data_IF_100752329302
#
_entry.id   IF_100752329302
#
_cell.length_a   1.000
_cell.length_b   1.000
_cell.length_c   1.000
_cell.angle_alpha   90.00
_cell.angle_beta   90.00
_cell.angle_gamma   90.00
#
_symmetry.space_group_name_H-M   'P 1'
#
loop_
_entity.id
_entity.type
_entity.pdbx_description
1 polymer ?
#
# COMPACT_ATOMS: atom_id res chain seq x y z
N UNK A 1 37.45 -25.52 -15.88
CA UNK A 1 36.48 -25.58 -14.81
C UNK A 1 35.96 -24.05 -15.31
N UNK A 2 34.65 -24.13 -16.30
CA UNK A 2 34.05 -22.71 -16.35
C UNK A 2 32.85 -22.37 -15.37
N UNK A 3 33.02 -21.33 -14.69
CA UNK A 3 32.15 -20.42 -14.07
C UNK A 3 31.29 -20.05 -14.24
N UNK A 4 29.52 -21.11 -14.39
CA UNK A 4 28.66 -20.50 -14.97
C UNK A 4 27.44 -19.65 -13.67
N UNK A 5 27.82 -18.80 -14.13
CA UNK A 5 27.06 -17.52 -13.49
C UNK A 5 25.54 -17.68 -13.40
N UNK A 6 25.03 -18.88 -13.79
CA UNK A 6 23.63 -19.11 -13.38
C UNK A 6 23.61 -20.31 -12.16
N UNK A 7 24.58 -20.58 -11.60
CA UNK A 7 24.35 -20.77 -10.05
C UNK A 7 24.19 -19.74 -9.11
N UNK A 8 23.95 -18.43 -9.34
CA UNK A 8 23.85 -17.36 -8.84
C UNK A 8 22.51 -16.78 -8.93
N UNK A 9 22.02 -16.88 -9.95
CA UNK A 9 20.58 -16.62 -9.77
C UNK A 9 19.46 -17.24 -9.32
N UNK A 10 19.48 -17.60 -8.37
CA UNK A 10 18.43 -18.36 -7.28
C UNK A 10 17.25 -17.25 -6.61
N UNK A 11 16.89 -16.49 -7.54
CA UNK A 11 16.03 -15.23 -7.14
C UNK A 11 14.85 -15.13 -8.17
N UNK A 12 13.68 -16.43 -8.19
CA UNK A 12 12.61 -16.62 -9.21
C UNK A 12 12.09 -15.87 -8.37
N UNK A 13 11.92 -14.56 -8.51
CA UNK A 13 10.99 -13.56 -7.84
C UNK A 13 9.13 -14.27 -8.52
N UNK A 14 8.70 -13.85 -7.49
CA UNK A 14 7.55 -14.09 -7.72
C UNK A 14 6.62 -13.56 -8.49
N UNK A 15 5.55 -14.23 -9.66
CA UNK A 15 4.78 -13.54 -10.63
C UNK A 15 4.26 -12.69 -10.59
N UNK A 16 4.27 -11.25 -11.28
CA UNK A 16 3.09 -10.45 -11.24
C UNK A 16 1.82 -10.60 -10.79
N UNK A 17 1.41 -10.47 -9.47
CA UNK A 17 0.05 -10.49 -9.05
C UNK A 17 -0.70 -9.08 -9.28
N UNK A 18 -2.15 -9.55 -10.08
CA UNK A 18 -2.96 -8.26 -10.09
C UNK A 18 -3.32 -7.94 -9.08
N UNK A 19 -3.51 -6.29 -8.71
CA UNK A 19 -3.64 -5.85 -7.46
C UNK A 19 -5.32 -5.71 -7.93
N UNK A 20 -5.75 -5.71 -9.25
CA UNK A 20 -7.76 -5.12 -9.33
C UNK A 20 -7.63 -5.29 -10.56
N UNK A 21 -9.24 -5.84 -11.12
CA UNK A 21 -9.19 -5.89 -12.17
C UNK A 21 -10.84 -4.94 -12.37
N UNK A 22 -11.11 -4.11 -13.88
CA UNK A 22 -11.95 -3.62 -14.16
C UNK A 22 -13.21 -4.58 -14.30
N UNK A 23 -14.58 -3.54 -13.56
CA UNK A 23 -15.60 -4.52 -14.71
C UNK A 23 -15.56 -4.50 -15.69
N UNK A 24 -16.07 -6.25 -16.50
CA UNK A 24 -16.08 -6.21 -17.99
C UNK A 24 -17.19 -5.26 -18.71
N UNK A 25 -16.66 -5.14 -19.45
CA UNK A 25 -17.58 -3.97 -20.85
C UNK A 25 -17.93 -4.44 -21.72
N UNK A 26 -18.91 -4.87 -22.09
CA UNK A 26 -19.28 -5.26 -23.86
C UNK A 26 -19.97 -4.90 -24.50
N UNK A 27 -19.61 -4.53 -25.88
CA UNK A 27 -20.13 -3.30 -26.70
C UNK A 27 -19.39 -3.88 -28.10
N UNK A 28 -20.91 -4.47 -28.89
CA UNK A 28 -21.34 -4.91 -29.92
C UNK A 28 -20.27 -5.91 -30.50
N UNK A 29 -20.18 -7.00 -29.24
CA UNK A 29 -18.67 -8.08 -29.42
C UNK A 29 -18.15 -8.42 -29.22
N UNK A 30 -17.23 -6.64 -29.36
CA UNK A 30 -16.27 -6.27 -27.95
C UNK A 30 -16.08 -6.62 -26.57
N UNK A 31 -15.06 -7.07 -26.16
CA UNK A 31 -14.96 -6.74 -24.77
C UNK A 31 -13.69 -6.19 -24.15
N UNK A 32 -14.12 -5.69 -23.04
CA UNK A 32 -13.09 -4.60 -22.50
C UNK A 32 -12.43 -4.98 -21.19
N UNK A 33 -11.28 -5.30 -20.77
CA UNK A 33 -11.21 -5.59 -18.91
C UNK A 33 -9.87 -4.64 -18.75
N UNK A 34 -9.55 -4.12 -17.52
CA UNK A 34 -8.55 -3.24 -17.44
C UNK A 34 -8.26 -4.13 -16.46
N UNK A 35 -6.63 -4.29 -15.80
CA UNK A 35 -5.88 -4.65 -14.62
C UNK A 35 -4.72 -4.12 -14.31
N UNK A 36 -4.51 -3.68 -13.48
CA UNK A 36 -3.76 -3.27 -12.34
C UNK A 36 -2.29 -3.89 -12.07
N UNK A 37 -1.29 -3.66 -12.19
CA UNK A 37 -0.45 -3.96 -11.10
C UNK A 37 0.89 -3.21 -10.50
N UNK A 38 1.18 -3.73 -8.96
CA UNK A 38 2.57 -3.12 -8.58
C UNK A 38 3.80 -3.31 -9.60
N UNK A 39 4.22 -2.21 -10.21
CA UNK A 39 5.31 -1.67 -10.87
C UNK A 39 5.94 -0.48 -10.23
N UNK A 40 7.54 -0.64 -9.79
CA UNK A 40 8.70 0.34 -9.51
C UNK A 40 9.30 0.56 -10.19
N UNK A 41 8.65 -0.05 -11.41
CA UNK A 41 10.59 0.26 -12.37
C UNK A 41 10.02 -0.34 -13.79
N UNK A 42 10.27 0.43 -14.99
CA UNK A 42 9.66 0.22 -16.32
C UNK A 42 9.84 -1.35 -16.86
N UNK A 43 11.04 -2.16 -16.16
CA UNK A 43 11.25 -3.41 -16.19
C UNK A 43 10.41 -3.97 -15.40
N UNK A 44 10.08 -3.90 -14.61
CA UNK A 44 8.57 -4.67 -13.75
C UNK A 44 7.35 -4.26 -14.49
N UNK A 45 6.93 -3.23 -14.99
CA UNK A 45 5.97 -3.06 -15.64
C UNK A 45 5.96 -3.59 -17.00
N UNK A 46 7.08 -4.07 -18.03
CA UNK A 46 7.35 -4.65 -18.84
C UNK A 46 7.10 -6.18 -18.41
N UNK A 47 7.40 -6.39 -17.31
CA UNK A 47 7.20 -8.27 -17.02
C UNK A 47 5.78 -8.52 -16.32
N UNK A 48 5.14 -7.79 -16.01
CA UNK A 48 3.59 -7.63 -15.60
C UNK A 48 3.17 -7.63 -16.90
N UNK A 49 3.41 -7.02 -18.25
CA UNK A 49 2.13 -6.91 -19.16
C UNK A 49 2.85 -8.40 -19.88
N UNK A 50 4.02 -8.73 -20.08
CA UNK A 50 4.23 -9.77 -20.25
C UNK A 50 3.13 -11.23 -20.01
N UNK A 51 3.40 -11.06 -18.41
CA UNK A 51 3.13 -12.25 -17.88
C UNK A 51 1.38 -12.10 -18.04
N UNK A 52 0.91 -11.10 -18.33
CA UNK A 52 -0.84 -10.91 -18.55
C UNK A 52 -1.09 -10.97 -19.87
N UNK A 53 -0.12 -10.71 -20.78
CA UNK A 53 -0.41 -11.10 -22.49
C UNK A 53 -0.33 -12.71 -22.84
N UNK A 54 0.45 -13.00 -22.37
CA UNK A 54 1.35 -14.90 -22.10
C UNK A 54 0.74 -15.69 -21.25
N UNK A 55 0.31 -15.37 -20.03
CA UNK A 55 0.25 -16.09 -18.85
C UNK A 55 -0.80 -16.26 -18.47
N UNK A 56 -1.39 -15.30 -18.23
CA UNK A 56 -3.10 -14.89 -17.90
C UNK A 56 -4.07 -15.11 -18.51
N UNK A 57 -3.63 -14.31 -19.72
CA UNK A 57 -4.93 -14.11 -21.40
C UNK A 57 -3.74 -15.69 -22.54
N UNK A 58 -3.12 -16.17 -21.93
CA UNK A 58 -2.49 -17.41 -22.77
C UNK A 58 -3.35 -18.50 -23.21
N UNK A 59 -4.65 -18.29 -22.62
CA UNK A 59 -5.68 -19.67 -23.16
C UNK A 59 -6.76 -18.96 -23.86
N UNK A 60 -6.54 -17.19 -23.72
CA UNK A 60 -7.87 -16.89 -24.53
C UNK A 60 -6.81 -15.46 -24.93
N UNK A 61 -5.84 -15.20 -26.08
CA UNK A 61 -4.78 -14.20 -25.92
C UNK A 61 -6.23 -12.56 -26.72
N UNK A 62 -6.10 -11.36 -25.79
CA UNK A 62 -6.74 -10.60 -26.10
C UNK A 62 -5.95 -10.09 -27.99
N UNK A 63 -6.88 -9.13 -28.62
CA UNK A 63 -6.74 -8.60 -29.87
C UNK A 63 -5.40 -7.91 -29.38
N UNK A 64 -5.59 -6.99 -28.47
CA UNK A 64 -4.60 -5.79 -28.12
C UNK A 64 -4.36 -5.65 -26.46
N UNK A 65 -3.13 -5.50 -26.27
CA UNK A 65 -3.07 -5.25 -24.62
C UNK A 65 -2.14 -3.70 -24.39
N UNK A 66 -3.28 -2.81 -24.42
CA UNK A 66 -2.89 -1.62 -24.27
C UNK A 66 -2.30 -1.42 -22.80
N UNK A 67 -1.10 -0.56 -22.93
CA UNK A 67 -0.54 -0.61 -21.33
C UNK A 67 0.11 0.71 -21.50
N UNK A 68 -0.44 1.28 -19.81
CA UNK A 68 0.80 2.69 -19.81
C UNK A 68 1.12 2.12 -18.15
N UNK A 69 2.53 2.90 -18.28
CA UNK A 69 3.42 2.71 -16.76
C UNK A 69 3.42 4.19 -16.10
N UNK A 70 3.66 4.23 -14.68
CA UNK A 70 4.21 5.43 -14.29
C UNK A 70 5.40 4.85 -13.03
N UNK A 71 6.56 5.07 -12.60
CA UNK A 71 7.21 4.64 -11.43
C UNK A 71 8.27 6.04 -11.73
N UNK A 72 8.46 5.59 -10.21
CA UNK A 72 9.10 6.48 -9.44
C UNK A 72 10.40 5.95 -8.79
N UNK A 73 11.49 6.31 -10.15
CA UNK A 73 12.73 5.66 -10.10
C UNK A 73 13.50 6.43 -9.79
N UNK A 74 14.85 5.97 -8.90
CA UNK A 74 16.08 6.86 -8.54
C UNK A 74 17.11 7.10 -9.94
N UNK A 75 17.12 8.29 -9.54
CA UNK A 75 18.36 9.23 -10.69
C UNK A 75 19.49 8.36 -10.66
N UNK A 76 20.30 8.51 -11.92
CA UNK A 76 21.24 8.02 -11.85
C UNK A 76 22.06 9.15 -11.23
N UNK A 77 23.01 8.04 -10.32
CA UNK A 77 24.66 8.64 -9.17
C UNK A 77 23.98 9.22 -7.97
N UNK A 78 22.27 9.34 -7.65
CA UNK A 78 21.82 9.66 -6.12
C UNK A 78 21.56 8.03 -5.65
N UNK A 79 21.65 7.88 -4.01
CA UNK A 79 21.07 7.09 -3.10
C UNK A 79 20.16 6.96 -2.36
N UNK A 80 19.48 8.01 -2.73
CA UNK A 80 17.57 8.06 -2.58
C UNK A 80 18.08 8.76 -0.78
N UNK A 81 18.93 9.45 -0.11
CA UNK A 81 19.02 9.82 0.85
C UNK A 81 18.47 11.26 1.10
N UNK A 82 19.46 12.38 -0.41
CA UNK A 82 19.01 13.55 -0.59
C UNK A 82 17.70 13.70 -0.59
N UNK A 83 16.63 13.22 -0.26
CA UNK A 83 15.17 13.89 -0.53
C UNK A 83 14.43 13.58 -1.68
N UNK A 84 13.40 14.17 -1.78
CA UNK A 84 12.59 13.91 -3.29
C UNK A 84 13.46 14.09 -4.39
N UNK A 85 13.87 15.08 -4.32
CA UNK A 85 14.90 15.57 -5.23
C UNK A 85 15.71 14.43 -6.24
N UNK A 86 15.58 13.71 -5.05
CA UNK A 86 16.81 11.99 -6.06
C UNK A 86 16.30 11.45 -7.33
N UNK A 87 14.87 11.58 -6.81
CA UNK A 87 13.80 10.51 -7.87
C UNK A 87 13.06 11.43 -8.72
N UNK A 88 13.07 10.59 -9.94
CA UNK A 88 11.99 11.41 -11.40
C UNK A 88 11.41 10.04 -11.47
N UNK A 89 9.62 10.59 -12.00
CA UNK A 89 8.69 10.07 -12.77
C UNK A 89 9.03 9.47 -13.90
N UNK A 90 9.52 8.10 -14.20
CA UNK A 90 9.43 7.74 -15.65
C UNK A 90 8.48 6.99 -15.84
N UNK A 91 7.39 7.78 -16.84
CA UNK A 91 6.41 6.94 -17.64
C UNK A 91 6.27 6.51 -18.98
N UNK A 92 5.35 6.08 -19.41
CA UNK A 92 5.71 5.36 -20.58
C UNK A 92 4.31 4.77 -21.12
N UNK A 93 3.76 4.31 -22.09
CA UNK A 93 2.54 3.62 -22.68
C UNK A 93 3.14 2.64 -24.05
N UNK A 94 2.20 1.83 -24.08
CA UNK A 94 2.48 1.07 -25.43
C UNK A 94 0.77 0.80 -26.19
N UNK A 95 0.77 0.83 -27.69
CA UNK A 95 -1.03 1.28 -27.78
C UNK A 95 -0.88 -0.86 -28.10
N UNK A 96 0.01 -1.44 -28.00
CA UNK A 96 -0.10 -3.26 -28.66
C UNK A 96 -1.05 -2.87 -29.93
N UNK A 97 -0.90 -2.06 -30.77
CA UNK A 97 -1.67 -1.99 -32.11
C UNK A 97 -2.95 -1.31 -32.17
N UNK A 98 -3.36 -0.88 -31.41
CA UNK A 98 -4.76 -0.14 -30.42
C UNK A 98 -4.30 1.70 -30.82
N UNK A 99 -4.30 2.17 -32.18
CA UNK A 99 -3.72 3.05 -31.73
C UNK A 99 -4.00 4.23 -31.27
N UNK A 100 -3.25 4.73 -30.39
CA UNK A 100 -3.61 6.11 -29.63
C UNK A 100 -4.05 6.09 -28.43
N UNK A 101 -4.19 4.74 -28.55
CA UNK A 101 -4.89 4.16 -26.61
C UNK A 101 -3.90 4.06 -25.39
N UNK A 102 -2.51 3.79 -25.76
CA UNK A 102 -1.84 3.72 -24.63
C UNK A 102 -1.34 4.83 -23.82
N UNK A 103 -1.10 6.14 -25.10
CA UNK A 103 -1.35 7.39 -24.23
C UNK A 103 -2.94 8.04 -23.58
N UNK A 104 -3.70 7.20 -24.16
CA UNK A 104 -5.07 7.79 -23.26
C UNK A 104 -5.09 7.08 -21.51
N UNK A 105 -4.77 5.75 -21.67
CA UNK A 105 -4.34 5.66 -20.22
C UNK A 105 -3.58 6.28 -19.11
N UNK A 106 -1.70 6.33 -19.60
CA UNK A 106 -1.47 7.21 -19.38
C UNK A 106 -1.94 8.23 -18.70
N UNK A 107 -2.66 9.20 -19.57
CA UNK A 107 -3.51 10.03 -19.24
C UNK A 107 -4.68 10.17 -18.17
N UNK A 108 -5.25 9.21 -18.17
CA UNK A 108 -5.86 8.20 -16.89
C UNK A 108 -5.06 8.11 -15.95
N UNK A 109 -4.17 7.17 -15.57
CA UNK A 109 -3.26 7.34 -14.58
C UNK A 109 -3.00 8.91 -13.78
N UNK A 110 -2.35 9.68 -14.94
CA UNK A 110 -1.72 10.83 -14.66
C UNK A 110 -3.33 11.76 -13.71
N UNK A 111 -3.83 11.84 -14.36
CA UNK A 111 -5.16 12.42 -13.47
C UNK A 111 -5.33 11.79 -12.63
N UNK A 112 -5.47 10.55 -12.33
CA UNK A 112 -5.91 9.88 -11.07
C UNK A 112 -4.48 9.74 -9.79
N UNK A 113 -3.28 10.21 -10.51
CA UNK A 113 -2.30 10.54 -9.62
C UNK A 113 -1.28 9.27 -9.33
N UNK A 114 -1.85 7.81 -10.17
CA UNK A 114 -1.32 6.52 -9.98
C UNK A 114 0.12 6.68 -10.57
N UNK A 115 1.04 6.20 -9.36
CA UNK A 115 2.33 5.90 -9.67
C UNK A 115 2.26 4.66 -8.82
N UNK A 116 3.79 4.22 -9.32
CA UNK A 116 4.22 2.96 -8.94
C UNK A 116 3.56 1.67 -9.47
N UNK A 117 2.84 1.69 -10.96
CA UNK A 117 1.82 1.11 -11.23
C UNK A 117 2.26 1.01 -12.53
N UNK A 118 1.32 -0.39 -13.11
CA UNK A 118 1.19 -0.33 -14.65
C UNK A 118 -0.01 -0.55 -15.02
N UNK A 119 -0.96 -0.14 -15.62
CA UNK A 119 -2.44 -0.82 -16.37
C UNK A 119 -2.03 -0.87 -17.24
N UNK A 120 -2.83 -2.19 -17.45
CA UNK A 120 -3.48 -2.79 -19.01
C UNK A 120 -4.62 -3.14 -19.31
N UNK A 121 -4.83 -2.31 -20.60
CA UNK A 121 -6.37 -2.52 -20.78
C UNK A 121 -6.69 -3.48 -21.54
N UNK A 122 -6.85 -4.99 -21.79
CA UNK A 122 -6.89 -5.39 -22.79
C UNK A 122 -8.33 -5.62 -23.60
N UNK A 123 -8.19 -5.76 -24.67
CA UNK A 123 -9.26 -5.81 -25.70
C UNK A 123 -9.76 -6.80 -26.20
N UNK A 124 -10.70 -7.71 -26.99
CA UNK A 124 -10.88 -8.73 -27.40
C UNK A 124 -12.26 -7.91 -28.38
N UNK A 125 -11.05 -8.04 -29.87
CA UNK A 125 -12.25 -7.46 -30.90
C UNK A 125 -13.60 -8.64 -31.17
N UNK A 126 -14.62 -7.52 -31.39
CA UNK A 126 -16.10 -8.88 -31.60
C UNK A 126 -15.80 -8.46 -32.90
N UNK A 127 -15.54 -7.94 -34.27
CA UNK A 127 -16.02 -8.39 -35.85
C UNK A 127 -16.62 -6.92 -36.09
N UNK A 128 -16.99 -5.69 -35.05
CA UNK A 128 -17.51 -4.63 -35.27
C UNK A 128 -16.69 -3.41 -34.59
N UNK A 129 -16.56 -2.20 -35.86
CA UNK A 129 -15.25 -1.47 -35.66
C UNK A 129 -16.32 -0.17 -34.54
N UNK A 130 -15.56 0.03 -33.73
CA UNK A 130 -16.33 0.82 -32.63
C UNK A 130 -16.31 2.19 -33.06
N UNK A 131 -15.28 2.71 -33.66
CA UNK A 131 -14.78 3.86 -33.79
C UNK A 131 -14.20 4.41 -32.62
N UNK A 132 -14.88 5.53 -32.59
CA UNK A 132 -14.53 6.77 -31.03
C UNK A 132 -14.68 6.07 -29.97
N UNK A 133 -16.02 5.44 -29.97
CA UNK A 133 -16.38 4.90 -28.25
C UNK A 133 -15.25 4.09 -27.88
N UNK A 134 -13.94 3.01 -28.54
CA UNK A 134 -13.52 2.11 -27.45
C UNK A 134 -12.96 2.81 -26.86
N UNK A 135 -12.68 3.87 -27.04
CA UNK A 135 -11.79 5.22 -26.15
C UNK A 135 -12.16 5.51 -25.21
N UNK A 136 -13.87 5.56 -25.23
CA UNK A 136 -14.15 6.30 -23.90
C UNK A 136 -14.08 4.54 -23.22
N UNK A 137 -14.79 3.37 -23.34
CA UNK A 137 -14.66 1.97 -22.87
C UNK A 137 -13.00 1.82 -22.37
N UNK A 138 -11.84 2.13 -23.17
CA UNK A 138 -10.60 1.82 -22.61
C UNK A 138 -10.32 3.05 -21.28
N UNK A 139 -10.81 4.11 -21.56
CA UNK A 139 -10.08 5.29 -20.25
C UNK A 139 -11.51 5.16 -19.23
N UNK A 140 -12.70 4.42 -18.97
CA UNK A 140 -13.66 4.33 -18.09
C UNK A 140 -13.01 2.55 -17.44
N UNK A 141 -12.79 1.67 -18.08
CA UNK A 141 -12.15 0.74 -17.81
C UNK A 141 -10.53 1.01 -17.12
N UNK A 142 -9.36 1.78 -17.83
CA UNK A 142 -8.67 2.24 -16.24
C UNK A 142 -8.65 2.95 -15.10
N UNK A 143 -9.84 4.01 -15.20
CA UNK A 143 -10.28 4.75 -14.27
C UNK A 143 -10.81 3.69 -13.01
N UNK A 144 -11.46 3.10 -13.36
CA UNK A 144 -11.96 1.98 -12.40
C UNK A 144 -10.79 1.08 -11.64
N UNK A 145 -9.98 0.33 -12.36
CA UNK A 145 -9.04 0.10 -11.24
C UNK A 145 -7.40 0.81 -10.97
N UNK A 146 -7.76 2.11 -11.46
CA UNK A 146 -6.80 3.18 -10.89
C UNK A 146 -7.15 3.83 -9.18
N UNK A 147 -8.90 4.16 -9.71
CA UNK A 147 -9.31 3.99 -7.90
C UNK A 147 -9.52 2.97 -7.00
N UNK A 148 -9.40 1.41 -7.52
CA UNK A 148 -9.29 0.20 -6.78
C UNK A 148 -7.63 0.53 -6.27
N UNK A 149 -6.58 0.65 -7.12
CA UNK A 149 -5.34 0.76 -7.02
C UNK A 149 -4.82 2.11 -5.48
N UNK A 150 -5.65 3.05 -5.59
CA UNK A 150 -5.32 4.42 -4.86
C UNK A 150 -6.04 3.68 -3.79
N UNK A 151 -7.41 2.97 -3.57
CA UNK A 151 -8.21 2.89 -1.88
C UNK A 151 -7.08 1.91 -1.35
N UNK A 152 -6.27 0.67 -2.25
CA UNK A 152 -5.38 -0.44 -1.86
C UNK A 152 -3.87 0.93 -1.35
N UNK A 153 -3.36 1.10 -1.67
CA UNK A 153 -2.46 2.43 -1.56
C UNK A 153 -2.70 3.37 -0.52
N UNK A 154 -4.02 3.86 -0.59
CA UNK A 154 -4.11 4.83 0.96
C UNK A 154 -4.64 3.60 1.98
N UNK A 155 -5.09 2.71 2.06
CA UNK A 155 -5.62 1.27 2.79
C UNK A 155 -4.23 1.10 3.69
N UNK A 156 -3.40 0.84 2.86
CA UNK A 156 -1.42 -0.03 3.22
C UNK A 156 -1.35 1.19 4.00
N UNK A 157 -0.92 2.68 3.64
CA UNK A 157 -0.66 3.86 4.11
C UNK A 157 -0.96 3.82 5.76
N UNK A 158 -2.88 4.00 5.73
CA UNK A 158 -3.07 3.99 7.07
C UNK A 158 -2.97 2.91 7.66
N UNK A 159 -3.05 1.73 7.37
CA UNK A 159 -2.68 0.23 8.33
C UNK A 159 -0.93 0.80 8.97
N UNK A 160 0.04 0.91 8.31
CA UNK A 160 1.42 1.14 8.19
C UNK A 160 1.26 2.53 9.55
N UNK A 161 0.74 3.35 9.48
CA UNK A 161 0.45 4.82 10.40
C UNK A 161 0.17 4.32 11.26
N UNK A 162 -0.90 3.62 11.49
CA UNK A 162 -1.27 2.63 12.69
C UNK A 162 -1.03 2.00 13.87
N UNK A 163 0.09 0.88 12.69
CA UNK A 163 1.30 0.12 13.78
C UNK A 163 2.21 0.78 14.07
N UNK A 164 2.47 2.39 13.64
CA UNK A 164 3.56 2.97 13.96
C UNK A 164 3.08 3.95 15.26
N UNK A 165 1.48 4.20 15.13
CA UNK A 165 1.09 5.28 16.40
C UNK A 165 1.01 3.89 17.89
N UNK A 166 0.22 2.67 16.84
CA UNK A 166 0.19 1.45 18.13
C UNK A 166 1.90 1.42 19.15
N UNK A 167 2.58 1.22 18.48
CA UNK A 167 4.43 0.69 18.88
C UNK A 167 4.31 2.18 19.81
N UNK A 168 4.14 3.52 19.39
CA UNK A 168 4.46 4.56 19.79
C UNK A 168 3.66 4.65 21.43
N UNK A 169 2.04 4.56 21.28
CA UNK A 169 1.11 4.14 22.45
C UNK A 169 1.89 2.99 23.48
N UNK A 170 2.67 2.05 22.78
CA UNK A 170 2.86 0.89 23.97
C UNK A 170 4.01 1.43 24.58
N UNK A 171 5.24 2.27 24.00
CA UNK A 171 6.27 3.08 24.47
C UNK A 171 5.85 4.03 25.68
N UNK A 172 5.18 4.90 25.22
CA UNK A 172 4.79 5.59 26.33
C UNK A 172 3.89 5.41 27.42
N UNK A 173 3.23 4.41 27.21
CA UNK A 173 2.46 3.72 28.69
C UNK A 173 3.69 2.85 29.04
N UNK A 174 4.83 2.42 28.63
CA UNK A 174 5.64 1.58 29.82
C UNK A 174 6.51 2.85 30.26
N UNK A 175 6.76 3.91 29.62
CA UNK A 175 7.77 4.64 30.28
C UNK A 175 6.53 5.78 31.58
N UNK A 176 5.37 5.51 31.33
CA UNK A 176 4.61 6.34 32.47
C UNK A 176 4.36 5.21 33.78
N UNK A 177 4.22 3.72 33.36
CA UNK A 177 4.21 2.67 34.31
C UNK A 177 5.76 2.97 35.06
N UNK A 178 6.49 2.70 34.68
CA UNK A 178 7.92 3.44 35.14
C UNK A 178 7.80 4.39 35.46
N UNK A 179 7.32 5.64 35.38
CA UNK A 179 7.65 6.67 35.89
C UNK A 179 6.81 6.69 37.48
N UNK A 180 5.46 6.30 37.36
CA UNK A 180 4.46 6.08 38.46
C UNK A 180 5.00 4.88 39.88
N UNK A 181 5.74 4.03 38.87
CA UNK A 181 6.23 3.52 39.93
C UNK A 181 7.28 4.17 40.89
N UNK A 182 8.08 4.86 40.21
CA UNK A 182 9.29 5.57 40.96
C UNK A 182 8.99 6.91 42.26
N UNK A 183 7.74 7.45 41.78
CA UNK A 183 6.87 8.06 42.09
C UNK A 183 6.53 7.49 44.10
N UNK A 184 5.89 6.36 43.42
CA UNK A 184 5.40 5.58 44.28
C UNK A 184 6.76 5.07 45.33
N UNK A 185 7.54 4.87 45.14
CA UNK A 185 8.89 4.52 45.56
C UNK A 185 8.83 6.09 46.57
N UNK A 186 8.83 6.89 46.36
CA UNK A 186 9.38 8.22 46.80
C UNK A 186 8.70 8.54 48.06
N UNK A 187 7.39 8.51 47.99
CA UNK A 187 6.36 8.79 48.67
C UNK A 187 6.55 7.97 50.15
N UNK A 188 6.61 6.38 49.81
CA UNK A 188 7.16 5.10 50.85
C UNK A 188 8.13 5.54 51.97
N UNK A 189 8.88 6.59 51.26
CA UNK A 189 10.25 7.02 52.46
C UNK A 189 10.21 7.17 53.25
N UNK A 190 8.75 8.19 53.86
CA UNK A 190 8.52 8.54 55.01
C UNK A 190 7.32 7.97 55.56
N UNK A 191 7.15 6.71 56.41
CA UNK A 191 6.71 6.14 57.26
C UNK A 191 7.04 5.12 57.47
N UNK A 192 7.16 4.57 58.61
CA UNK A 192 7.21 2.94 59.18
C UNK A 192 6.64 1.89 58.77
N UNK A 193 7.42 0.38 58.46
CA UNK A 193 7.35 -0.87 58.67
C UNK A 193 5.81 -1.08 58.85
N UNK A 194 5.06 -1.63 57.68
CA UNK A 194 4.21 -2.61 57.84
C UNK A 194 3.72 -3.77 57.01
N UNK A 195 3.76 -5.25 57.32
CA UNK A 195 3.78 -6.30 56.25
C UNK A 195 1.64 -6.78 56.22
N UNK A 196 1.75 -6.34 54.89
CA UNK A 196 -0.03 -7.70 54.71
C UNK A 196 0.55 -7.65 52.62
N UNK A 197 0.04 -8.80 52.81
CA UNK A 197 0.07 -9.61 51.63
C UNK A 197 -1.56 -9.34 51.15
N UNK A 198 -1.94 -8.45 49.73
CA UNK A 198 -3.08 -8.08 48.80
C UNK A 198 -3.05 -9.01 47.77
N UNK A 199 -3.70 -10.32 47.67
CA UNK A 199 -4.17 -10.60 46.22
C UNK A 199 -5.04 -9.54 45.45
N UNK A 200 -4.44 -8.93 44.37
CA UNK A 200 -5.21 -7.87 43.34
C UNK A 200 -4.74 -8.28 41.71
N UNK A 201 -5.69 -9.03 41.34
CA UNK A 201 -5.96 -9.31 39.85
C UNK A 201 -4.92 -8.21 39.09
N UNK A 202 -4.52 -8.93 38.54
CA UNK A 202 -3.38 -8.23 37.58
C UNK A 202 -4.48 -7.95 36.65
N UNK A 203 -5.10 -7.10 36.16
CA UNK A 203 -5.94 -6.54 34.48
C UNK A 203 -5.24 -6.58 33.63
N UNK A 204 -4.35 -8.04 32.92
CA UNK A 204 -3.92 -8.29 31.77
C UNK A 204 -4.40 -7.21 30.92
N UNK A 205 -3.91 -6.04 30.82
CA UNK A 205 -3.68 -5.45 29.32
C UNK A 205 -3.28 -5.95 28.52
N UNK A 206 -4.39 -6.62 27.59
CA UNK A 206 -4.12 -6.90 26.23
C UNK A 206 -3.13 -6.77 26.14
N UNK A 207 -2.31 -8.19 25.52
CA UNK A 207 -0.57 -7.38 24.65
C UNK A 207 -1.42 -7.43 23.19
N UNK A 208 -1.32 -6.74 22.05
CA UNK A 208 -1.80 -6.46 20.72
C UNK A 208 -1.49 -8.00 20.56
N UNK A 209 -2.24 -9.16 20.05
CA UNK A 209 -2.22 -9.88 19.44
C UNK A 209 -2.14 -9.97 18.35
N UNK A 210 -1.26 -9.87 17.76
CA UNK A 210 -0.58 -10.52 16.07
C UNK A 210 -1.64 -11.13 14.84
N UNK A 211 -2.69 -9.85 15.01
CA UNK A 211 -3.69 -9.79 13.57
C UNK A 211 -4.35 -8.53 13.48
N UNK A 212 -3.46 -7.22 13.39
CA UNK A 212 -3.99 -6.50 14.26
C UNK A 212 -4.78 -5.31 13.20
N UNK A 213 -4.68 -5.64 11.74
CA UNK A 213 -5.77 -4.70 11.11
C UNK A 213 -6.04 -5.69 9.69
N UNK A 214 -5.87 -7.34 9.31
CA UNK A 214 -6.73 -7.95 8.58
C UNK A 214 -7.85 -7.60 8.11
N UNK A 215 -8.80 -7.52 8.93
CA UNK A 215 -10.01 -6.68 8.30
C UNK A 215 -10.52 -5.65 7.65
N UNK A 216 -9.36 -4.51 8.01
CA UNK A 216 -9.57 -3.47 7.32
C UNK A 216 -8.55 -3.71 6.12
N UNK A 217 -7.68 -4.18 6.34
CA UNK A 217 -7.14 -4.44 5.19
C UNK A 217 -8.35 -5.48 4.02
N UNK A 218 -8.79 -6.20 4.28
CA UNK A 218 -9.69 -6.75 3.30
C UNK A 218 -11.28 -5.54 2.93
N UNK A 219 -11.60 -4.93 4.04
CA UNK A 219 -12.81 -4.18 3.62
C UNK A 219 -12.37 -2.90 2.74
N UNK A 220 -10.85 -2.35 2.62
CA UNK A 220 -10.58 -1.12 2.31
C UNK A 220 -11.64 0.36 3.23
N UNK A 221 -12.18 -0.15 4.06
CA UNK A 221 -12.94 1.30 4.61
C UNK A 221 -11.86 2.28 5.31
N UNK A 222 -11.15 2.95 4.08
CA UNK A 222 -10.43 3.90 4.23
C UNK A 222 -11.27 5.19 5.23
N UNK A 223 -11.97 5.48 5.25
CA UNK A 223 -12.84 5.95 5.96
C UNK A 223 -12.25 6.03 7.58
N UNK A 224 -13.29 4.77 7.92
CA UNK A 224 -12.57 3.73 9.15
C UNK A 224 -11.23 3.68 9.81
N UNK A 225 -10.47 3.78 8.94
CA UNK A 225 -9.29 3.39 9.21
C UNK A 225 -8.74 5.30 9.40
N UNK A 226 -8.82 6.06 8.46
CA UNK A 226 -8.62 7.78 9.06
C UNK A 226 -9.27 7.61 10.74
N UNK A 227 -10.24 7.34 11.20
CA UNK A 227 -11.05 7.97 12.61
C UNK A 227 -10.00 6.14 13.34
N UNK A 228 -9.34 5.36 13.22
CA UNK A 228 -8.62 4.63 13.95
C UNK A 228 -7.74 5.40 14.18
N UNK A 229 -7.14 6.49 13.16
CA UNK A 229 -5.93 6.52 13.26
C UNK A 229 -5.77 8.13 14.63
N UNK A 230 -6.88 8.62 14.00
CA UNK A 230 -7.37 10.08 15.01
C UNK A 230 -7.61 9.45 16.13
N UNK A 231 -8.18 8.54 16.64
CA UNK A 231 -8.49 7.94 17.95
C UNK A 231 -7.10 7.66 18.74
N UNK A 232 -5.89 6.53 17.78
CA UNK A 232 -4.74 6.74 18.10
C UNK A 232 -3.95 7.68 18.52
N UNK A 233 -3.80 8.66 17.96
CA UNK A 233 -3.22 9.90 18.02
C UNK A 233 -3.78 10.64 18.99
N UNK A 234 -5.32 11.14 19.89
CA UNK A 234 -5.92 11.33 20.69
C UNK A 234 -5.33 10.72 22.09
N UNK A 235 -5.29 9.09 21.68
CA UNK A 235 -4.88 8.50 22.72
C UNK A 235 -3.59 8.92 23.35
N UNK A 236 -2.22 8.95 22.57
CA UNK A 236 -0.98 9.53 22.42
C UNK A 236 -0.89 10.71 23.05
N UNK A 237 -1.63 11.74 23.13
CA UNK A 237 -1.92 12.62 23.71
C UNK A 237 -2.00 12.99 24.90
N UNK A 238 -3.23 11.75 25.36
CA UNK A 238 -3.69 11.36 26.49
C UNK A 238 -2.51 11.24 27.33
N UNK A 239 -1.71 9.95 26.95
CA UNK A 239 -0.50 9.65 28.13
C UNK A 239 0.23 10.23 27.97
N UNK A 240 0.84 10.98 26.92
CA UNK A 240 1.70 12.34 27.34
C UNK A 240 1.76 13.38 28.33
N UNK A 241 0.30 13.81 28.50
CA UNK A 241 -0.19 14.93 29.18
C UNK A 241 -0.39 14.09 30.70
N UNK A 242 -0.21 12.46 30.77
CA UNK A 242 -0.31 12.05 31.88
C UNK A 242 1.50 11.94 32.87
N UNK A 243 2.21 11.49 31.88
CA UNK A 243 3.34 11.23 31.38
C UNK A 243 4.35 12.65 32.40
N UNK A 244 3.42 13.14 31.28
CA UNK A 244 4.63 14.72 32.16
C UNK A 244 4.13 15.60 33.50
N UNK A 245 2.69 14.82 33.93
CA UNK A 245 2.39 15.16 35.01
C UNK A 245 3.01 14.35 36.11
N UNK A 246 3.13 13.12 35.92
CA UNK A 246 3.92 12.37 36.88
C UNK A 246 5.58 12.64 36.76
N UNK A 247 5.77 12.90 35.80
CA UNK A 247 7.32 13.71 35.58
C UNK A 247 7.33 14.76 36.48
N UNK A 248 6.70 16.00 36.88
CA UNK A 248 6.64 17.08 37.00
C UNK A 248 6.15 17.28 39.03
N UNK A 249 5.53 16.14 38.95
CA UNK A 249 5.47 15.62 40.96
C UNK A 249 6.91 14.87 41.42
N UNK A 250 7.72 14.58 40.19
CA UNK A 250 9.09 13.74 40.77
C UNK A 250 10.17 15.12 40.35
N UNK A 251 9.94 15.90 40.13
CA UNK A 251 11.00 16.92 40.02
C UNK A 251 11.10 18.09 40.89
#
# INVERSE_FOLDING_TARGET
MASNLDSYVKASRPPPKALATSQEIRDRGSTFVATVYAATSPEEARKAINHLKNVTHGARPATHEIAAWRCMVLKPQRDGLGGPDDFEVVSGSDDDGEKYAGGRVLKVMQAEGVIDAVVVVSRWFGGEMLGRVRFDHIELCAREVCHAFRRKDDMATCIATLASLDQTLASLRTQLAAATRTADTNDAKGTGEDNSTVDGSVVIAKTPTDSSYSALDESLDVAKAKRLIAARENSIRSVRVALKKVQGKTA
#
